data_IF_330365877643
#
_entry.id   IF_330365877643
#
_cell.length_a   1.000
_cell.length_b   1.000
_cell.length_c   1.000
_cell.angle_alpha   90.00
_cell.angle_beta   90.00
_cell.angle_gamma   90.00
#
_symmetry.space_group_name_H-M   'P 1'
#
loop_
_entity.id
_entity.type
_entity.pdbx_description
1 polymer ?
#
# COMPACT_ATOMS: atom_id res chain seq x y z
N UNK A 1 4.08 -1.56 -9.05
CA UNK A 1 4.85 -0.52 -8.45
C UNK A 1 5.50 0.61 -8.65
N UNK A 2 6.35 0.50 -9.72
CA UNK A 2 6.99 1.37 -10.48
C UNK A 2 5.92 2.60 -10.95
N UNK A 3 4.84 2.22 -11.62
CA UNK A 3 3.67 3.12 -11.35
C UNK A 3 3.44 3.59 -10.09
N UNK A 4 3.64 3.44 -8.81
CA UNK A 4 3.55 4.24 -8.11
C UNK A 4 4.52 5.02 -7.96
N UNK A 5 5.85 4.65 -7.93
CA UNK A 5 6.85 5.67 -7.86
C UNK A 5 6.60 6.72 -8.17
N UNK A 6 6.15 6.88 -10.01
CA UNK A 6 5.49 7.52 -10.88
C UNK A 6 4.88 8.69 -10.12
N UNK A 7 3.96 8.19 -9.77
CA UNK A 7 2.55 8.94 -9.35
C UNK A 7 3.71 9.56 -7.57
N UNK A 8 3.24 8.78 -6.90
CA UNK A 8 3.71 9.06 -5.25
C UNK A 8 5.25 10.62 -5.35
N UNK A 9 6.20 10.27 -6.43
CA UNK A 9 6.77 11.26 -5.79
C UNK A 9 7.18 11.91 -7.17
N UNK A 10 6.40 12.13 -8.19
CA UNK A 10 6.12 12.86 -8.92
C UNK A 10 7.22 12.78 -10.14
N UNK A 11 7.58 11.88 -10.37
CA UNK A 11 8.71 11.50 -10.94
C UNK A 11 8.40 11.19 -12.86
N UNK A 12 8.99 12.21 -13.54
CA UNK A 12 8.28 11.69 -15.15
C UNK A 12 9.31 10.22 -15.50
N UNK A 13 10.23 9.39 -14.85
CA UNK A 13 10.80 7.96 -14.99
C UNK A 13 10.96 7.47 -14.16
N UNK A 14 10.01 5.88 -14.70
CA UNK A 14 10.04 5.25 -13.50
C UNK A 14 11.56 4.27 -13.35
N UNK A 15 11.86 4.05 -12.18
CA UNK A 15 12.80 3.71 -12.30
C UNK A 15 12.87 2.17 -11.25
N UNK A 16 12.56 1.33 -11.90
CA UNK A 16 12.39 -0.13 -11.06
C UNK A 16 13.75 -0.83 -10.59
N UNK A 17 13.93 -0.93 -9.20
CA UNK A 17 14.70 -1.18 -8.37
C UNK A 17 15.28 -3.10 -8.67
N UNK A 18 13.91 -3.29 -9.10
CA UNK A 18 14.24 -4.96 -9.25
C UNK A 18 13.90 -5.06 -11.13
N UNK A 19 14.89 -6.29 -11.35
CA UNK A 19 14.30 -6.38 -13.00
C UNK A 19 13.54 -7.38 -12.97
N UNK A 20 11.66 -7.68 -13.85
CA UNK A 20 10.61 -8.23 -13.83
C UNK A 20 10.91 -9.88 -13.20
N UNK A 21 11.94 -10.41 -13.35
CA UNK A 21 12.44 -11.95 -12.75
C UNK A 21 12.48 -11.73 -11.73
N UNK A 22 13.24 -11.06 -10.90
CA UNK A 22 13.69 -11.07 -9.17
C UNK A 22 12.16 -10.05 -8.82
N UNK A 23 11.66 -9.25 -9.25
CA UNK A 23 10.00 -9.04 -8.64
C UNK A 23 9.11 -10.03 -8.97
N UNK A 24 9.30 -11.41 -9.72
CA UNK A 24 8.51 -12.28 -9.16
C UNK A 24 8.40 -13.14 -8.55
N UNK A 25 9.99 -13.47 -8.12
CA UNK A 25 10.63 -14.37 -7.50
C UNK A 25 10.73 -13.63 -5.68
N UNK A 26 11.10 -12.84 -5.90
CA UNK A 26 11.43 -12.22 -4.41
C UNK A 26 10.82 -11.39 -3.60
N UNK A 27 9.70 -10.32 -4.58
CA UNK A 27 9.04 -8.75 -3.99
C UNK A 27 8.03 -9.19 -4.89
N UNK A 28 7.12 -9.93 -4.72
CA UNK A 28 5.44 -9.76 -5.02
C UNK A 28 4.97 -8.30 -4.20
N UNK A 29 4.80 -7.23 -4.68
CA UNK A 29 4.11 -6.12 -4.07
C UNK A 29 2.89 -5.90 -4.46
N UNK A 30 2.23 -5.72 -3.62
CA UNK A 30 0.43 -4.98 -4.32
C UNK A 30 0.76 -3.73 -3.73
N UNK A 31 0.40 -2.72 -4.70
CA UNK A 31 -0.10 -1.58 -4.21
C UNK A 31 -1.08 -0.87 -4.80
N UNK A 32 -2.11 -0.61 -3.53
CA UNK A 32 -3.31 -0.14 -3.75
C UNK A 32 -3.47 1.60 -3.19
N UNK A 33 -4.02 2.11 -4.32
CA UNK A 33 -4.00 3.39 -4.46
C UNK A 33 -5.13 4.20 -4.36
N UNK A 34 -5.40 4.66 -3.58
CA UNK A 34 -6.72 5.22 -2.41
C UNK A 34 -6.75 6.60 -2.72
N UNK A 35 -5.88 6.88 -3.32
CA UNK A 35 -5.85 8.34 -3.55
C UNK A 35 -7.40 9.19 -4.22
N UNK A 36 -8.14 8.10 -4.86
CA UNK A 36 -9.11 9.00 -5.62
C UNK A 36 -10.66 8.50 -5.10
N UNK A 37 -10.66 7.67 -3.56
CA UNK A 37 -11.87 7.67 -3.33
C UNK A 37 -12.53 8.63 -3.28
N UNK A 38 -12.45 9.85 -3.00
CA UNK A 38 -13.63 10.71 -2.97
C UNK A 38 -14.36 11.51 -4.51
N UNK A 39 -13.73 10.71 -5.71
CA UNK A 39 -14.00 10.97 -7.18
C UNK A 39 -15.47 10.21 -7.50
N UNK A 40 -15.55 8.94 -6.48
CA UNK A 40 -16.87 8.30 -6.88
C UNK A 40 -18.03 8.81 -5.79
N UNK A 41 -18.93 9.02 -6.54
CA UNK A 41 -20.64 9.88 -5.94
C UNK A 41 -21.16 9.04 -4.76
N UNK A 42 -20.63 7.69 -4.96
CA UNK A 42 -21.17 6.25 -3.77
C UNK A 42 -19.91 6.33 -2.82
N UNK A 43 -18.93 6.44 -3.12
CA UNK A 43 -17.86 6.65 -1.99
C UNK A 43 -17.72 8.02 -1.16
N UNK A 44 -18.25 9.36 -1.94
CA UNK A 44 -17.91 10.68 -1.41
C UNK A 44 -19.00 10.62 -0.06
N UNK A 45 -19.91 9.92 0.32
CA UNK A 45 -20.71 10.02 1.35
C UNK A 45 -19.80 8.64 2.59
N UNK A 46 -19.01 7.86 2.24
CA UNK A 46 -18.47 6.56 2.66
C UNK A 46 -17.66 7.50 3.57
N UNK A 47 -17.54 7.48 4.96
CA UNK A 47 -16.16 7.72 5.77
C UNK A 47 -15.39 7.05 6.15
N UNK A 48 -15.31 5.73 5.40
CA UNK A 48 -13.89 4.52 5.75
C UNK A 48 -14.01 3.94 4.30
N UNK A 49 -13.21 3.42 3.18
CA UNK A 49 -12.73 2.14 2.34
C UNK A 49 -12.26 1.26 3.36
N UNK A 50 -12.83 0.18 3.17
CA UNK A 50 -12.71 -1.30 3.13
C UNK A 50 -11.63 -2.29 2.30
N UNK A 51 -10.29 -2.27 2.57
CA UNK A 51 -9.66 -2.86 1.99
C UNK A 51 -9.36 -4.30 2.52
N UNK A 52 -9.82 -5.06 1.34
CA UNK A 52 -9.62 -6.89 1.91
C UNK A 52 -8.37 -7.42 0.76
N UNK A 53 -7.80 -7.92 1.06
CA UNK A 53 -6.34 -8.71 0.21
C UNK A 53 -6.35 -9.77 0.33
N UNK A 54 -6.82 -10.95 -0.25
CA UNK A 54 -6.74 -12.63 -0.33
C UNK A 54 -5.54 -13.12 -1.31
N UNK A 55 -4.41 -13.62 -0.41
CA UNK A 55 -3.86 -14.57 -1.06
C UNK A 55 -3.92 -16.04 -1.65
N UNK A 56 -3.61 -16.62 -2.20
CA UNK A 56 -3.54 -17.65 -3.22
C UNK A 56 -2.44 -18.54 -3.41
N UNK A 57 -1.60 -19.39 -2.90
CA UNK A 57 -0.23 -19.80 -2.95
C UNK A 57 -0.26 -21.68 -3.69
N UNK A 58 0.18 -21.87 -4.62
CA UNK A 58 0.62 -23.18 -4.95
C UNK A 58 1.39 -23.90 -3.93
N UNK A 59 2.02 -23.10 -2.97
CA UNK A 59 3.26 -24.18 -2.02
C UNK A 59 2.54 -23.69 -0.75
N UNK A 60 2.49 -23.87 0.00
CA UNK A 60 2.75 -23.52 1.70
C UNK A 60 3.63 -22.62 2.10
N UNK A 61 2.71 -21.58 2.18
CA UNK A 61 3.34 -20.53 3.01
C UNK A 61 3.77 -20.45 4.63
N UNK A 62 4.34 -21.59 4.90
CA UNK A 62 4.42 -21.77 6.25
C UNK A 62 6.16 -20.38 6.12
N UNK A 63 5.73 -20.00 7.51
CA UNK A 63 7.08 -19.06 7.59
C UNK A 63 7.06 -17.44 7.39
N UNK A 64 6.11 -17.35 6.20
CA UNK A 64 6.17 -15.92 5.83
C UNK A 64 5.68 -15.09 6.63
N UNK A 65 6.34 -13.74 6.40
CA UNK A 65 5.80 -12.59 7.02
C UNK A 65 5.54 -11.52 6.20
N UNK A 66 3.92 -11.32 6.17
CA UNK A 66 3.69 -10.12 5.60
C UNK A 66 3.96 -8.77 6.18
N UNK A 67 4.15 -7.65 5.40
CA UNK A 67 4.67 -6.51 5.96
C UNK A 67 3.83 -5.18 5.07
N UNK A 68 2.47 -4.59 5.88
CA UNK A 68 1.82 -3.26 5.59
C UNK A 68 2.52 -2.14 5.19
N UNK A 69 2.38 -1.21 4.50
CA UNK A 69 2.96 -0.04 4.70
C UNK A 69 1.78 0.46 4.29
N UNK A 70 1.32 1.65 5.04
CA UNK A 70 0.37 2.76 4.92
C UNK A 70 0.79 4.00 4.37
N UNK A 71 0.91 4.52 3.62
CA UNK A 71 1.42 5.92 2.95
C UNK A 71 0.03 6.61 3.04
N UNK A 72 0.00 7.73 3.69
CA UNK A 72 -1.34 8.32 3.48
C UNK A 72 -0.32 10.10 4.14
N UNK A 73 -0.27 10.85 2.79
CA UNK A 73 -0.25 12.73 3.36
C UNK A 73 -0.17 13.72 4.57
N UNK A 74 -0.70 12.75 6.14
CA UNK A 74 -1.11 12.86 7.21
C UNK A 74 0.15 12.83 7.79
N UNK A 75 0.03 13.94 8.65
CA UNK A 75 1.25 13.31 9.74
C UNK A 75 0.26 12.42 11.37
N UNK A 76 0.82 11.43 11.50
CA UNK A 76 0.82 10.80 12.41
C UNK A 76 1.30 9.90 13.73
N UNK A 77 1.30 10.40 14.35
CA UNK A 77 1.89 9.84 15.87
C UNK A 77 0.89 8.23 15.75
N UNK A 78 2.14 7.58 16.23
CA UNK A 78 2.02 5.36 16.54
C UNK A 78 2.50 6.00 17.74
N UNK A 79 1.64 5.45 18.70
CA UNK A 79 1.82 5.31 20.05
C UNK A 79 2.27 3.37 20.08
N UNK A 80 3.07 2.94 20.30
CA UNK A 80 3.78 1.21 19.82
C UNK A 80 3.45 0.78 21.00
N UNK A 81 3.21 1.03 22.39
CA UNK A 81 2.68 0.14 23.55
C UNK A 81 1.04 0.01 23.13
N UNK A 82 0.68 0.85 22.81
CA UNK A 82 -1.24 0.68 22.93
C UNK A 82 -1.79 0.18 21.17
N UNK A 83 -0.89 0.66 20.36
CA UNK A 83 -0.98 0.82 19.05
C UNK A 83 -1.48 1.34 18.65
N UNK A 84 -1.99 2.50 19.10
CA UNK A 84 -3.14 3.62 18.48
C UNK A 84 -2.09 4.44 17.89
N UNK A 85 -3.26 5.38 16.57
CA UNK A 85 -2.97 5.95 16.03
C UNK A 85 -3.49 7.38 16.25
N UNK A 86 -2.82 8.58 16.57
CA UNK A 86 -3.32 9.64 16.80
C UNK A 86 -2.94 10.87 14.96
N UNK A 87 -3.68 11.75 14.43
CA UNK A 87 -3.66 12.83 14.25
C UNK A 87 -2.91 13.48 14.27
N UNK A 88 -1.58 13.92 13.95
CA UNK A 88 -1.17 15.39 14.32
C UNK A 88 -1.67 16.43 13.23
N UNK A 89 -2.56 17.79 13.63
CA UNK A 89 -3.15 18.50 12.45
C UNK A 89 -1.76 18.96 11.93
#
# INVERSE_FOLDING_TARGET
YTSFQESYYEKNIRNPILSPSTFLSNASIVVIDTSKQNDSATLATASSVDVKLEIEASESLTGVTTYCLLIHDLIVEYVSFNREVRKLV
#
